data_IF_104972545173
#
_entry.id   IF_104972545173
#
_cell.length_a   1.000
_cell.length_b   1.000
_cell.length_c   1.000
_cell.angle_alpha   90.00
_cell.angle_beta   90.00
_cell.angle_gamma   90.00
#
_symmetry.space_group_name_H-M   'P 1'
#
loop_
_entity.id
_entity.type
_entity.pdbx_description
1 polymer ?
#
# COMPACT_ATOMS: atom_id res chain seq x y z
N UNK A 1 -5.36 -1.80 17.85
CA UNK A 1 -4.35 -2.84 18.00
C UNK A 1 -3.31 -1.65 17.18
N UNK A 2 -2.33 -1.80 17.47
CA UNK A 2 -1.23 -1.19 16.56
C UNK A 2 -0.68 -1.45 15.76
N UNK A 3 -0.75 -2.69 15.74
CA UNK A 3 -0.32 -3.29 13.66
C UNK A 3 -1.56 -3.37 13.29
N UNK A 4 -2.09 -2.15 12.81
CA UNK A 4 -3.48 -2.47 11.81
C UNK A 4 -3.06 -1.41 11.00
N UNK A 5 -2.08 -0.95 10.29
CA UNK A 5 -2.32 -0.11 9.19
C UNK A 5 -1.58 -0.90 8.04
N UNK A 6 -2.60 -0.41 7.22
CA UNK A 6 -2.62 -1.22 5.47
C UNK A 6 -2.72 -0.27 4.73
N UNK A 7 -1.23 -0.40 3.75
CA UNK A 7 -1.03 0.61 2.00
C UNK A 7 -1.59 -0.38 1.22
N UNK A 8 -2.69 0.15 0.71
CA UNK A 8 -3.27 -0.24 -0.68
C UNK A 8 -2.96 0.68 -1.78
N UNK A 9 -1.77 0.05 -3.00
CA UNK A 9 -0.96 0.79 -3.97
C UNK A 9 -1.87 -0.09 -5.25
N UNK A 10 -3.14 0.38 -5.42
CA UNK A 10 -3.18 0.05 -6.76
C UNK A 10 -4.25 1.32 -7.72
N UNK A 11 -4.12 1.41 -8.79
CA UNK A 11 -4.26 2.70 -9.90
C UNK A 11 -5.74 2.50 -9.98
N UNK A 12 -6.41 0.99 -10.11
CA UNK A 12 -7.56 1.57 -10.44
C UNK A 12 -8.48 1.73 -9.11
N UNK A 13 -9.02 2.73 -9.29
CA UNK A 13 -9.71 3.82 -8.25
C UNK A 13 -11.08 2.58 -7.63
N UNK A 14 -11.67 1.86 -8.44
CA UNK A 14 -12.99 1.33 -7.81
C UNK A 14 -12.37 0.38 -7.20
N UNK A 15 -11.15 -0.26 -7.81
CA UNK A 15 -10.66 -1.49 -6.71
C UNK A 15 -10.11 -1.10 -6.18
N UNK A 16 -9.27 0.21 -5.80
CA UNK A 16 -8.44 0.14 -4.31
C UNK A 16 -9.55 0.52 -3.90
N UNK A 17 -10.55 1.10 -4.03
CA UNK A 17 -11.80 1.80 -3.01
C UNK A 17 -12.70 0.62 -1.99
N UNK A 18 -12.65 -0.69 -2.92
CA UNK A 18 -13.44 -1.62 -2.82
C UNK A 18 -12.40 -2.89 -1.54
N UNK A 19 -11.10 -2.64 -1.95
CA UNK A 19 -10.21 -3.22 -1.23
C UNK A 19 -10.44 -2.27 0.66
N UNK A 20 -10.07 -1.24 0.28
CA UNK A 20 -10.46 -0.20 1.34
C UNK A 20 -11.44 -0.41 2.61
N UNK A 21 -12.72 -0.76 1.62
CA UNK A 21 -14.37 -0.71 2.58
C UNK A 21 -14.04 -2.33 3.23
N UNK A 22 -13.36 -2.88 2.43
CA UNK A 22 -13.54 -4.55 2.75
C UNK A 22 -12.24 -4.72 4.35
N UNK A 23 -11.12 -3.96 3.71
CA UNK A 23 -10.08 -3.98 5.27
C UNK A 23 -10.58 -3.24 6.44
N UNK A 24 -11.22 -2.08 6.06
CA UNK A 24 -11.77 -1.44 7.45
C UNK A 24 -12.73 -2.09 7.88
N UNK A 25 -13.64 -2.67 7.23
CA UNK A 25 -14.28 -3.78 7.94
C UNK A 25 -14.24 -4.47 8.50
N UNK A 26 -12.81 -5.51 8.63
CA UNK A 26 -11.93 -5.56 9.35
C UNK A 26 -11.50 -5.22 10.26
N UNK A 27 -11.23 -3.99 10.66
CA UNK A 27 -10.82 -3.20 11.97
C UNK A 27 -9.41 -2.63 11.49
N UNK A 28 -9.14 -2.62 10.00
CA UNK A 28 -7.64 -1.71 10.18
C UNK A 28 -7.86 -0.60 9.34
N UNK A 29 -7.19 0.22 9.48
CA UNK A 29 -6.85 1.77 9.29
C UNK A 29 -6.06 1.40 7.92
N UNK A 30 -6.37 2.57 6.92
CA UNK A 30 -6.13 2.11 5.21
C UNK A 30 -5.92 2.91 4.97
N UNK A 31 -4.28 3.58 4.11
CA UNK A 31 -4.12 4.49 3.66
C UNK A 31 -3.89 4.11 1.63
N UNK A 32 -4.56 5.09 1.09
CA UNK A 32 -4.31 4.38 -0.17
C UNK A 32 -3.32 5.33 -1.12
N UNK A 33 -2.79 4.56 -1.93
CA UNK A 33 -2.31 5.29 -2.95
C UNK A 33 -2.25 5.32 -4.47
N UNK A 34 -2.41 5.82 -5.07
CA UNK A 34 -2.39 5.39 -6.75
C UNK A 34 -1.40 5.08 -7.82
N UNK A 35 0.01 5.11 -6.99
CA UNK A 35 0.64 4.60 -7.79
C UNK A 35 1.60 4.29 -7.04
N UNK A 36 2.90 3.66 -7.30
CA UNK A 36 4.25 3.44 -6.49
C UNK A 36 4.80 4.79 -5.54
N UNK A 37 4.91 5.92 -6.71
CA UNK A 37 5.51 7.24 -5.96
C UNK A 37 4.60 7.66 -4.93
N UNK A 38 3.18 7.53 -5.13
CA UNK A 38 2.37 8.06 -4.08
C UNK A 38 2.56 6.81 -2.85
N UNK A 39 2.94 5.71 -3.07
CA UNK A 39 2.81 4.39 -2.04
C UNK A 39 4.24 4.80 -1.33
N UNK A 40 5.23 5.25 -1.87
CA UNK A 40 6.44 5.34 -1.08
C UNK A 40 6.15 6.98 -0.44
N UNK A 41 5.64 8.09 -0.57
CA UNK A 41 5.75 9.42 -0.42
C UNK A 41 4.70 8.54 1.14
N UNK A 42 3.59 8.03 0.98
CA UNK A 42 3.01 7.21 2.25
C UNK A 42 3.89 6.77 3.52
N UNK A 43 4.29 6.15 3.04
CA UNK A 43 5.45 5.06 3.77
C UNK A 43 6.68 5.51 4.66
N UNK A 44 6.89 7.08 4.02
CA UNK A 44 7.54 8.09 4.94
C UNK A 44 7.17 8.42 5.49
N UNK A 45 5.09 9.22 5.61
CA UNK A 45 4.94 9.71 6.23
C UNK A 45 4.24 9.40 7.34
N UNK A 46 3.57 7.97 7.35
CA UNK A 46 3.12 7.22 8.25
C UNK A 46 3.19 5.70 8.55
N UNK A 47 3.33 5.15 9.42
CA UNK A 47 3.69 4.26 10.21
C UNK A 47 2.55 2.78 9.14
N UNK A 48 3.37 1.94 8.44
CA UNK A 48 2.58 0.62 7.59
C UNK A 48 3.01 -0.08 8.08
N UNK A 49 2.23 -1.10 8.47
CA UNK A 49 2.55 -2.48 9.09
C UNK A 49 1.85 -3.52 7.93
N UNK A 50 1.75 -3.30 6.73
CA UNK A 50 1.42 -3.79 5.58
C UNK A 50 1.24 -3.08 4.32
N UNK A 51 1.60 -3.68 3.15
CA UNK A 51 1.49 -3.30 1.86
C UNK A 51 0.44 -4.42 1.08
N UNK A 52 -0.27 -3.67 0.37
CA UNK A 52 -1.33 -4.80 -0.83
C UNK A 52 -0.61 -3.51 -1.93
N UNK A 53 -0.03 -4.57 -3.04
CA UNK A 53 0.76 -3.54 -4.26
C UNK A 53 0.19 -4.28 -5.40
N UNK A 54 -0.42 -3.42 -5.95
CA UNK A 54 -0.48 -3.82 -7.46
C UNK A 54 0.87 -3.71 -8.35
N UNK A 55 1.36 -4.82 -9.03
CA UNK A 55 2.54 -4.89 -9.57
C UNK A 55 2.43 -4.61 -10.89
N UNK A 56 1.06 -4.20 -11.68
CA UNK A 56 1.24 -3.51 -12.98
C UNK A 56 0.83 -1.86 -12.59
N UNK A 57 1.79 -0.62 -12.42
CA UNK A 57 1.04 0.62 -12.74
C UNK A 57 1.43 0.91 -13.30
N UNK A 58 0.92 2.59 -13.96
CA UNK A 58 1.44 3.38 -14.57
C UNK A 58 3.09 3.83 -14.15
N UNK A 59 3.33 4.67 -13.66
CA UNK A 59 4.11 5.73 -13.15
C UNK A 59 5.60 4.49 -12.46
N UNK A 60 4.98 3.86 -11.46
CA UNK A 60 6.37 2.36 -10.93
C UNK A 60 5.52 1.58 -10.58
N UNK A 61 5.82 0.68 -11.31
CA UNK A 61 5.20 -0.56 -10.80
C UNK A 61 5.58 -1.02 -9.38
N UNK A 62 4.64 -2.37 -9.09
CA UNK A 62 4.67 -3.29 -8.10
C UNK A 62 6.04 -3.43 -7.55
N UNK A 63 6.60 -4.41 -8.45
CA UNK A 63 7.74 -4.80 -8.34
C UNK A 63 8.96 -3.72 -7.66
N UNK A 64 8.88 -2.81 -8.36
CA UNK A 64 10.09 -1.63 -8.71
C UNK A 64 9.88 -0.71 -7.35
N UNK A 65 8.61 -0.83 -6.40
CA UNK A 65 8.34 -0.18 -5.47
C UNK A 65 8.45 -0.91 -4.23
N UNK A 66 8.71 -2.48 -4.41
CA UNK A 66 9.03 -3.14 -3.64
C UNK A 66 10.38 -2.95 -3.20
N UNK A 67 11.15 -3.04 -4.33
CA UNK A 67 12.42 -2.96 -3.99
C UNK A 67 13.31 -1.80 -3.37
N UNK A 68 12.26 -0.75 -3.59
CA UNK A 68 12.60 1.02 -3.14
C UNK A 68 12.41 0.94 -1.50
N UNK A 69 11.27 0.40 -0.96
CA UNK A 69 10.82 0.22 0.03
C UNK A 69 11.68 -0.97 1.02
N UNK A 70 12.64 -1.80 -0.16
CA UNK A 70 12.86 -3.02 0.97
C UNK A 70 14.19 -2.04 1.66
N UNK A 71 14.57 -0.82 0.76
CA UNK A 71 15.81 -0.74 1.32
C UNK A 71 15.86 0.11 2.64
N UNK A 72 14.87 0.27 3.65
CA UNK A 72 14.40 1.23 5.12
C UNK A 72 13.54 -0.13 5.53
N UNK A 73 12.82 -0.76 4.65
CA UNK A 73 11.61 -1.01 5.77
C UNK A 73 11.34 -2.57 5.32
N UNK A 74 11.13 -3.20 6.58
CA UNK A 74 10.95 -4.90 6.40
C UNK A 74 9.16 -5.06 6.42
N UNK A 75 8.87 -4.36 6.48
CA UNK A 75 7.17 -4.89 6.74
C UNK A 75 6.56 -6.00 6.30
N UNK A 76 5.52 -6.80 5.86
CA UNK A 76 5.15 -7.54 5.07
C UNK A 76 4.53 -6.74 3.34
N UNK A 77 4.59 -7.27 2.16
CA UNK A 77 4.22 -6.74 1.28
C UNK A 77 3.08 -7.74 0.16
N UNK A 78 2.26 -7.82 0.43
CA UNK A 78 1.36 -8.69 -0.78
C UNK A 78 1.19 -8.08 -2.05
N UNK A 79 1.83 -8.69 -3.08
CA UNK A 79 1.37 -8.37 -4.41
C UNK A 79 0.55 -9.08 -4.93
#
# INVERSE_FOLDING_TARGET
>A
MEMNHVLVVEDDKEIREGVEIYLKSQGYEVFQAADGIEGLEVIEKEEIHLAIVDIMMPRMDGILMTMKLREKYDFPVIM
#
